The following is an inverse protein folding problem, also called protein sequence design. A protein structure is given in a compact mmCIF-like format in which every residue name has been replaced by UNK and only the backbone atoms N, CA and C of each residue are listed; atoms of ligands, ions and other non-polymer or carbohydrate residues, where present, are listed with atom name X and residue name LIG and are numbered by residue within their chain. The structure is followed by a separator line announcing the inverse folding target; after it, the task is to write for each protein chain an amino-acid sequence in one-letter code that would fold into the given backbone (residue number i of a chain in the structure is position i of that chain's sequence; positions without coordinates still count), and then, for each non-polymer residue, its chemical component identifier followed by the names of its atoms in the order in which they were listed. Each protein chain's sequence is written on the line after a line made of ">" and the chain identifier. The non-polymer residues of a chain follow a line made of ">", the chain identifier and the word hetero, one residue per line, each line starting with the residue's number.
data_IF_362313337720
#
_entry.id   IF_362313337720
#
_cell.length_a   1.000
_cell.length_b   1.000
_cell.length_c   1.000
_cell.angle_alpha   90.00
_cell.angle_beta   90.00
_cell.angle_gamma   90.00
#
_symmetry.space_group_name_H-M   'P 1'
#
loop_
_entity.id
_entity.type
_entity.pdbx_description
1 polymer ?
#
# COMPACT_ATOMS: atom_id res chain seq x y z
N UNK A 1 6.98 -16.63 7.55
CA UNK A 1 7.80 -16.58 7.49
C UNK A 1 8.45 -14.95 8.38
N UNK A 2 9.87 -15.29 9.02
CA UNK A 2 10.50 -14.68 10.25
C UNK A 2 11.48 -13.44 9.79
N UNK A 3 11.40 -13.69 7.99
CA UNK A 3 12.01 -12.90 7.22
C UNK A 3 11.33 -11.67 7.05
N UNK A 4 12.39 -10.21 7.00
CA UNK A 4 11.72 -8.58 6.33
C UNK A 4 11.46 -9.20 4.93
N UNK A 5 10.37 -9.15 4.51
CA UNK A 5 9.79 -9.13 2.86
C UNK A 5 10.35 -8.43 2.13
N UNK A 6 10.41 -7.20 2.76
CA UNK A 6 11.05 -5.87 1.94
C UNK A 6 12.13 -6.50 1.18
N UNK A 7 12.94 -7.18 2.16
CA UNK A 7 14.60 -7.85 1.31
C UNK A 7 14.64 -9.34 1.17
N UNK A 8 13.42 -10.08 0.34
CA UNK A 8 13.13 -10.93 -0.09
C UNK A 8 13.87 -10.55 -1.46
N UNK A 9 14.71 -11.36 -2.41
CA UNK A 9 15.46 -11.40 -3.62
C UNK A 9 14.76 -11.96 -4.83
N UNK A 10 14.62 -10.79 -5.88
CA UNK A 10 13.91 -11.29 -6.78
C UNK A 10 14.21 -10.87 -7.82
N UNK A 11 14.71 -11.81 -8.96
CA UNK A 11 15.12 -11.03 -10.45
C UNK A 11 16.52 -10.39 -9.60
N UNK A 12 17.89 -10.81 -9.08
CA UNK A 12 18.82 -10.22 -8.51
C UNK A 12 18.81 -8.70 -7.62
N UNK A 13 17.51 -8.63 -7.55
CA UNK A 13 17.55 -7.08 -6.84
C UNK A 13 16.58 -7.85 -5.41
N UNK A 14 16.04 -6.76 -4.66
CA UNK A 14 14.85 -6.75 -3.23
C UNK A 14 13.68 -6.60 -4.01
N UNK A 15 12.54 -7.21 -3.59
CA UNK A 15 11.03 -6.95 -3.99
C UNK A 15 10.37 -5.43 -4.00
N UNK A 16 11.14 -5.16 -2.81
CA UNK A 16 11.11 -3.44 -2.64
C UNK A 16 11.77 -2.71 -3.59
N UNK A 17 13.15 -2.99 -4.42
CA UNK A 17 13.39 -2.38 -5.96
C UNK A 17 12.92 -2.76 -6.83
N UNK A 18 12.50 -3.91 -7.10
CA UNK A 18 11.18 -4.61 -8.22
C UNK A 18 10.45 -3.56 -8.26
N UNK A 19 9.32 -3.37 -6.91
CA UNK A 19 7.89 -2.65 -7.54
C UNK A 19 8.38 -0.90 -7.28
N UNK A 20 9.57 -0.88 -6.55
CA UNK A 20 9.80 0.75 -7.13
C UNK A 20 10.05 1.04 -8.06
N UNK A 21 10.79 0.48 -8.68
CA UNK A 21 11.29 0.27 -10.95
C UNK A 21 9.83 0.09 -11.24
N UNK A 22 8.98 -0.78 -11.41
CA UNK A 22 7.64 -1.35 -12.01
C UNK A 22 6.73 0.09 -11.68
N UNK A 23 6.69 0.69 -10.44
CA UNK A 23 5.70 1.61 -10.25
C UNK A 23 6.30 3.14 -11.03
N UNK A 24 7.55 3.45 -10.74
CA UNK A 24 8.24 4.21 -11.27
C UNK A 24 7.85 4.86 -12.61
N UNK A 25 7.69 4.01 -13.38
CA UNK A 25 7.03 3.96 -14.91
C UNK A 25 5.95 4.44 -14.49
N UNK A 26 4.78 4.41 -14.30
CA UNK A 26 3.37 4.77 -14.14
C UNK A 26 3.88 5.82 -12.96
N UNK A 27 4.00 6.12 -12.03
CA UNK A 27 3.93 7.31 -10.96
C UNK A 27 5.32 8.21 -11.15
N UNK A 28 4.77 9.32 -10.84
CA UNK A 28 6.10 10.64 -11.38
C UNK A 28 6.75 10.21 -9.95
N UNK A 29 6.05 9.71 -8.73
CA UNK A 29 6.86 10.06 -7.61
C UNK A 29 6.52 8.51 -6.94
N UNK A 30 7.69 7.54 -6.66
CA UNK A 30 7.07 6.65 -5.56
C UNK A 30 7.79 6.83 -4.49
N UNK A 31 7.96 5.77 -3.00
CA UNK A 31 8.29 6.86 -2.04
C UNK A 31 7.95 4.90 -1.15
N UNK A 32 8.95 4.88 -0.35
CA UNK A 32 8.72 3.45 0.91
C UNK A 32 8.30 3.98 1.68
N UNK A 33 7.85 3.50 2.26
CA UNK A 33 7.48 4.01 3.64
C UNK A 33 7.91 2.75 4.42
N UNK A 34 8.75 3.00 5.90
CA UNK A 34 9.18 2.13 6.69
C UNK A 34 9.60 2.89 7.95
N UNK A 35 9.86 2.47 9.24
CA UNK A 35 9.82 3.09 10.14
C UNK A 35 11.36 3.74 10.44
N UNK A 36 12.40 3.22 9.63
CA UNK A 36 13.89 3.34 9.51
C UNK A 36 14.27 3.33 7.91
N UNK A 37 15.65 3.43 7.92
CA UNK A 37 16.08 3.25 6.15
C UNK A 37 16.99 2.07 6.49
N UNK A 38 16.09 1.33 5.66
CA UNK A 38 17.09 0.02 5.54
C UNK A 38 17.34 -0.18 4.30
N UNK A 39 17.56 0.53 3.42
CA UNK A 39 17.78 0.37 2.23
C UNK A 39 19.42 1.81 1.44
N UNK A 40 19.47 2.22 2.78
CA UNK A 40 20.94 3.01 2.58
C UNK A 40 20.26 4.37 1.39
N UNK A 41 19.21 5.01 2.01
CA UNK A 41 19.00 6.56 0.98
C UNK A 41 18.57 6.01 -0.56
N UNK A 42 18.80 4.45 -0.49
CA UNK A 42 18.21 4.16 -2.28
C UNK A 42 17.10 4.75 -2.91
N UNK A 43 16.03 5.28 -1.84
CA UNK A 43 15.06 5.01 -2.13
C UNK A 43 14.13 6.56 -1.60
N UNK A 44 13.21 7.21 -2.41
CA UNK A 44 12.26 8.48 -1.66
C UNK A 44 11.84 7.11 -0.55
N UNK A 45 12.42 8.00 1.23
CA UNK A 45 11.92 7.27 2.36
C UNK A 45 10.73 8.12 2.98
N UNK A 46 9.36 7.81 3.12
CA UNK A 46 8.72 8.38 4.38
C UNK A 46 8.57 7.40 5.57
N UNK A 47 9.25 8.45 6.53
CA UNK A 47 9.48 7.61 8.02
C UNK A 47 7.70 7.38 8.73
N UNK A 48 7.84 6.89 9.42
CA UNK A 48 6.50 6.95 10.40
C UNK A 48 6.53 7.89 11.48
N UNK A 49 5.51 8.34 12.05
CA UNK A 49 5.67 9.70 12.71
C UNK A 49 5.74 9.50 14.24
N UNK A 50 7.16 10.11 14.49
CA UNK A 50 7.42 9.50 16.04
C UNK A 50 6.62 10.15 16.89
N UNK A 51 5.03 10.68 16.73
CA UNK A 51 4.34 10.94 17.92
C UNK A 51 3.33 9.46 18.60
N UNK A 52 3.50 8.75 17.48
CA UNK A 52 3.01 7.58 18.32
C UNK A 52 4.26 6.33 18.41
N UNK A 53 4.27 5.92 19.49
CA UNK A 53 4.94 4.43 19.91
C UNK A 53 4.27 3.43 19.76
N UNK A 54 3.48 2.80 18.96
CA UNK A 54 3.46 1.99 17.52
C UNK A 54 3.73 1.82 16.57
N UNK A 55 3.38 0.39 16.33
CA UNK A 55 3.86 -0.59 14.87
C UNK A 55 2.69 -0.30 13.86
N UNK A 56 2.08 -0.49 13.40
CA UNK A 56 0.63 -0.95 12.58
C UNK A 56 0.64 0.00 11.26
N UNK A 57 -0.37 -0.65 10.57
CA UNK A 57 -0.92 -0.18 9.03
C UNK A 57 -0.91 0.74 9.43
N UNK A 58 -2.08 1.56 10.34
CA UNK A 58 -2.57 2.64 10.19
C UNK A 58 -1.73 3.77 10.81
N UNK A 59 -0.82 3.89 11.59
CA UNK A 59 0.34 4.41 11.79
C UNK A 59 1.13 4.74 10.55
N UNK A 60 1.38 3.69 9.68
CA UNK A 60 1.87 4.04 8.55
C UNK A 60 1.06 4.96 7.08
N UNK A 61 0.18 4.49 7.43
CA UNK A 61 -0.88 5.26 6.47
C UNK A 61 -0.80 6.92 7.04
N UNK A 62 -0.99 6.96 8.09
CA UNK A 62 -1.25 8.37 8.64
C UNK A 62 -0.09 9.50 8.13
N UNK A 63 0.97 8.54 8.77
CA UNK A 63 2.71 9.04 8.13
C UNK A 63 3.06 9.29 6.94
N UNK A 64 2.31 8.23 5.77
CA UNK A 64 2.35 8.83 4.91
C UNK A 64 1.46 9.62 3.99
N UNK A 65 0.40 9.82 4.42
CA UNK A 65 -0.96 11.08 4.09
C UNK A 65 -0.76 12.29 4.75
N UNK A 66 0.34 12.24 5.82
CA UNK A 66 0.40 13.83 6.25
C UNK A 66 1.46 14.64 5.31
N UNK A 67 2.19 13.98 4.89
CA UNK A 67 2.98 14.41 4.16
C UNK A 67 2.54 15.10 2.36
N UNK A 68 1.50 14.65 2.65
CA UNK A 68 0.52 15.28 1.04
C UNK A 68 -0.26 16.29 1.56
N UNK A 69 -1.15 17.20 0.54
CA UNK A 69 -1.77 18.06 0.68
C UNK A 69 -2.74 18.21 -0.66
N UNK A 70 -4.01 17.93 -0.75
CA UNK A 70 -4.96 17.99 -1.92
C UNK A 70 -4.65 17.01 -2.75
N UNK A 71 -4.17 15.76 -2.63
CA UNK A 71 -3.82 15.00 -3.83
C UNK A 71 -4.09 13.33 -3.12
N UNK A 72 -4.25 12.53 -3.86
CA UNK A 72 -4.78 11.17 -3.84
C UNK A 72 -2.88 10.71 -4.00
N UNK A 73 -2.69 9.69 -3.05
CA UNK A 73 -1.60 9.01 -2.60
C UNK A 73 -2.14 7.10 -3.04
N UNK A 74 -1.55 6.65 -4.04
CA UNK A 74 -1.81 5.25 -4.47
C UNK A 74 -0.72 4.49 -3.14
N UNK A 75 -1.63 3.53 -2.32
CA UNK A 75 -0.41 2.73 -1.58
C UNK A 75 -0.76 1.51 -1.62
N UNK A 76 0.41 0.82 -1.09
CA UNK A 76 0.47 -0.77 -1.96
C UNK A 76 0.95 -0.89 -1.14
N UNK A 77 0.84 -2.52 -0.48
CA UNK A 77 1.78 -3.41 0.43
C UNK A 77 2.86 -4.17 -0.49
N UNK A 78 4.32 -4.36 0.45
CA UNK A 78 5.84 -4.75 -0.72
C UNK A 78 5.02 -6.29 -0.93
N UNK A 79 4.19 -7.11 0.00
CA UNK A 79 4.09 -8.26 -0.44
C UNK A 79 2.90 -9.04 -1.33
N UNK A 80 2.57 -7.87 -2.05
CA UNK A 80 1.70 -7.84 -3.00
C UNK A 80 2.13 -7.41 -4.37
N UNK A 81 3.12 -8.44 -5.05
CA UNK A 81 3.96 -7.80 -6.08
C UNK A 81 2.99 -8.14 -7.76
N UNK A 82 2.30 -8.74 -7.43
CA UNK A 82 1.72 -9.19 -8.76
C UNK A 82 0.33 -8.26 -9.26
N UNK A 83 0.54 -7.30 -8.91
CA UNK A 83 -0.39 -6.53 -8.98
C UNK A 83 0.34 -5.14 -10.49
N UNK A 84 -0.52 -5.23 -11.14
CA UNK A 84 -0.08 -4.38 -12.33
C UNK A 84 -0.87 -2.87 -12.73
N UNK A 85 -0.99 -2.52 -14.11
CA UNK A 85 -1.01 -1.66 -15.15
C UNK A 85 -2.56 -1.80 -15.08
N UNK A 86 -2.91 -2.78 -15.30
CA UNK A 86 -4.46 -3.41 -15.74
C UNK A 86 -5.35 -3.09 -14.68
N UNK A 87 -4.82 -3.90 -13.47
CA UNK A 87 -5.63 -3.06 -11.89
C UNK A 87 -5.85 -2.12 -11.83
N UNK A 88 -4.88 -1.64 -11.60
CA UNK A 88 -4.73 0.32 -11.58
C UNK A 88 -5.54 0.75 -12.71
N UNK A 89 -5.53 0.51 -13.68
CA UNK A 89 -6.66 1.45 -14.84
C UNK A 89 -7.88 1.22 -14.50
N UNK A 90 -8.49 -0.01 -13.61
CA UNK A 90 -9.77 0.07 -12.91
C UNK A 90 -9.85 0.97 -12.14
N UNK A 91 -9.18 1.73 -11.21
CA UNK A 91 -9.18 2.66 -10.63
C UNK A 91 -9.83 4.06 -10.92
N UNK A 92 -9.47 4.44 -12.22
CA UNK A 92 -9.36 5.79 -12.48
C UNK A 92 -10.56 6.63 -12.72
N UNK A 93 -11.64 5.55 -13.01
CA UNK A 93 -13.16 6.37 -12.91
C UNK A 93 -13.52 6.88 -11.62
N UNK A 94 -12.61 6.41 -10.74
CA UNK A 94 -13.52 6.53 -9.19
C UNK A 94 -12.71 7.36 -9.00
N UNK A 95 -11.60 8.18 -9.45
CA UNK A 95 -10.66 9.64 -8.99
C UNK A 95 -10.94 10.18 -9.47
N UNK A 96 -12.21 10.55 -10.22
CA UNK A 96 -13.17 11.52 -10.73
C UNK A 96 -14.46 11.67 -10.34
N UNK A 97 -14.81 11.06 -8.87
CA UNK A 97 -15.81 11.19 -7.92
C UNK A 97 -15.01 12.08 -6.79
N UNK A 98 -16.43 12.36 -5.58
CA UNK A 98 -16.14 12.34 -4.38
C UNK A 98 -16.31 11.62 -3.60
N UNK A 99 -14.78 10.97 -4.07
CA UNK A 99 -14.54 9.59 -2.68
C UNK A 99 -13.25 10.12 -2.10
N UNK A 100 -13.19 9.68 -0.92
CA UNK A 100 -11.89 10.19 -0.21
C UNK A 100 -11.12 8.49 -0.09
N UNK A 101 -11.26 7.41 -0.47
CA UNK A 101 -11.02 6.00 -0.18
C UNK A 101 -11.14 5.37 -1.67
N UNK A 102 -10.48 5.07 -2.27
CA UNK A 102 -10.69 4.01 -3.10
C UNK A 102 -9.94 2.55 -3.09
N UNK A 103 -10.37 1.52 -2.74
CA UNK A 103 -9.35 0.29 -2.53
C UNK A 103 -10.27 -0.58 -3.49
N UNK A 104 -9.34 -1.82 -3.68
CA UNK A 104 -9.79 -3.29 -4.27
C UNK A 104 -10.62 -3.75 -3.60
N UNK A 105 -11.50 -4.52 -4.10
CA UNK A 105 -12.46 -5.46 -3.22
C UNK A 105 -12.27 -6.99 -4.23
N UNK A 106 -11.92 -7.90 -3.26
CA UNK A 106 -12.16 -9.27 -4.51
C UNK A 106 -13.52 -9.90 -3.84
N UNK A 107 -14.18 -11.35 -4.36
CA UNK A 107 -14.90 -11.85 -3.94
C UNK A 107 -14.78 -12.12 -2.31
N UNK A 108 -13.72 -12.52 -1.83
CA UNK A 108 -13.23 -12.97 -0.10
C UNK A 108 -13.14 -11.91 0.72
N UNK A 109 -12.39 -10.83 -0.23
CA UNK A 109 -11.57 -10.10 0.78
C UNK A 109 -11.78 -8.30 0.46
N UNK A 110 -11.69 -7.37 1.21
CA UNK A 110 -11.47 -5.71 1.02
C UNK A 110 -9.55 -6.19 1.02
N UNK A 111 -9.13 -5.27 0.21
CA UNK A 111 -7.61 -5.21 0.40
C UNK A 111 -7.30 -3.35 0.92
N UNK A 112 -7.49 -3.03 2.34
CA UNK A 112 -7.13 -1.73 2.75
C UNK A 112 -5.72 -1.00 2.27
N UNK A 113 -4.22 -2.45 2.22
CA UNK A 113 -2.73 -1.46 1.81
C UNK A 113 -3.13 -1.82 -0.24
N UNK A 114 -4.17 -1.53 -0.60
CA UNK A 114 -4.25 -2.03 -2.41
C UNK A 114 -5.12 -0.88 -2.80
N UNK A 115 -4.89 0.73 -2.94
CA UNK A 115 -6.37 1.59 -3.40
C UNK A 115 -5.30 2.76 -3.12
N UNK A 116 -6.14 3.61 -3.63
CA UNK A 116 -5.85 5.49 -3.34
C UNK A 116 -6.67 6.01 -2.42
N UNK A 117 -6.21 6.79 -1.69
CA UNK A 117 -6.32 7.56 -0.27
C UNK A 117 -6.21 8.88 -0.15
N UNK A 118 -6.91 9.88 -0.70
CA UNK A 118 -6.97 11.61 -0.33
C UNK A 118 -6.08 11.57 1.33
N UNK A 119 -5.59 12.37 0.78
CA UNK A 119 -4.74 13.30 1.72
C UNK A 119 -5.65 13.82 2.98
N UNK A 120 -6.75 14.53 2.98
CA UNK A 120 -7.55 14.75 3.94
C UNK A 120 -8.09 13.61 4.75
N UNK A 121 -7.43 12.51 4.53
CA UNK A 121 -7.97 11.20 5.23
C UNK A 121 -7.11 10.97 6.34
N UNK A 122 -6.01 11.96 6.50
CA UNK A 122 -5.12 11.44 7.48
C UNK A 122 -5.03 12.21 8.83
N UNK A 123 -6.56 13.23 9.11
CA UNK A 123 -6.86 13.30 10.26
C UNK A 123 -7.54 12.31 10.69
N UNK A 124 -8.78 11.59 10.18
CA UNK A 124 -9.31 10.33 9.96
C UNK A 124 -8.41 9.28 11.04
N UNK A 125 -7.18 9.34 9.90
CA UNK A 125 -6.32 7.93 10.64
C UNK A 125 -5.77 8.61 12.31
N UNK A 126 -5.19 9.83 12.59
CA UNK A 126 -5.01 10.39 13.85
C UNK A 126 -5.93 10.29 15.13
N UNK A 127 -7.03 10.52 14.50
CA UNK A 127 -8.43 10.29 15.50
C UNK A 127 -8.41 9.34 16.11
N UNK A 128 -7.95 8.65 15.27
CA UNK A 128 -8.34 6.69 15.26
C UNK A 128 -6.91 5.98 16.43
N UNK A 129 -5.84 6.66 15.86
CA UNK A 129 -4.34 6.50 16.61
C UNK A 129 -4.54 7.11 18.17
N UNK A 130 -4.93 7.89 18.46
CA UNK A 130 -5.42 9.04 19.36
C UNK A 130 -6.54 7.70 20.45
N UNK A 131 -6.93 7.53 19.94
CA UNK A 131 -8.32 6.46 20.39
C UNK A 131 -7.11 4.92 20.31
N UNK A 132 -6.07 4.63 20.39
CA UNK A 132 -5.63 3.06 19.93
C UNK A 132 -6.40 2.56 19.37
N UNK A 133 -6.93 3.03 17.97
CA UNK A 133 -7.60 2.40 16.71
C UNK A 133 -6.74 1.86 15.88
N UNK A 134 -6.21 0.81 15.49
CA UNK A 134 -5.34 0.27 14.74
C UNK A 134 -5.81 -0.51 13.13
N UNK A 135 -6.73 -0.58 13.32
CA UNK A 135 -7.74 -1.16 12.14
C UNK A 135 -7.74 0.09 11.12
N UNK A 136 -7.07 -0.27 9.56
CA UNK A 136 -7.65 0.68 8.79
C UNK A 136 -9.07 0.64 8.17
N UNK A 137 -9.78 -0.51 8.12
CA UNK A 137 -11.45 -0.41 8.11
C UNK A 137 -12.39 -0.24 8.72
N UNK A 138 -11.50 0.45 10.01
CA UNK A 138 -12.61 1.53 10.46
C UNK A 138 -12.50 3.32 9.90
N UNK A 139 -11.55 3.50 8.93
CA UNK A 139 -11.74 4.65 8.18
C UNK A 139 -12.97 4.64 6.84
N UNK A 140 -13.27 3.32 6.55
CA UNK A 140 -13.94 3.07 5.54
C UNK A 140 -15.86 3.75 6.37
N UNK A 141 -15.61 3.77 7.41
CA UNK A 141 -17.55 4.29 7.83
C UNK A 141 -16.54 6.14 7.94
N UNK A 142 -15.83 6.28 8.10
CA UNK A 142 -15.28 7.82 8.58
C UNK A 142 -15.63 8.81 7.51
N UNK A 143 -14.88 8.48 5.93
CA UNK A 143 -14.85 8.67 5.16
C UNK A 143 -15.58 8.30 3.90
N UNK A 144 -15.61 8.94 2.38
CA UNK A 144 -16.27 8.49 1.68
C UNK A 144 -15.58 7.48 0.69
N UNK A 145 -15.67 6.19 1.00
CA UNK A 145 -15.21 5.61 0.60
C UNK A 145 -16.09 4.63 -0.53
N UNK A 146 -14.97 3.91 -1.59
CA UNK A 146 -15.59 3.25 -3.06
C UNK A 146 -14.59 2.02 -2.76
N UNK A 147 -15.24 1.11 -3.25
CA UNK A 147 -14.78 -0.56 -3.11
C UNK A 147 -14.49 -0.69 -5.01
N UNK A 148 -13.82 -0.68 -5.34
CA UNK A 148 -13.73 -1.20 -6.93
C UNK A 148 -13.46 -2.57 -7.20
N UNK A 149 -14.25 -3.47 -7.89
CA UNK A 149 -14.76 -4.93 -7.67
C UNK A 149 -13.34 -5.57 -8.72
N UNK A 150 -13.24 -7.20 -8.13
CA UNK A 150 -12.37 -7.42 -8.85
C UNK A 150 -12.70 -8.83 -9.15
N UNK A 151 -12.63 -9.38 -9.80
CA UNK A 151 -13.12 -11.22 -9.70
C UNK A 151 -12.05 -11.70 -9.61
N UNK A 152 -11.27 -11.68 -10.20
CA UNK A 152 -9.54 -12.05 -10.15
C UNK A 152 -8.79 -11.91 -8.74
N UNK A 153 -8.74 -12.87 -7.75
CA UNK A 153 -7.94 -12.27 -6.47
C UNK A 153 -6.32 -12.87 -6.80
N UNK A 154 -5.73 -13.21 -8.00
CA UNK A 154 -4.09 -13.42 -8.03
C UNK A 154 -3.64 -12.51 -8.16
N UNK A 155 -3.91 -11.04 -8.57
CA UNK A 155 -3.13 -9.76 -8.23
C UNK A 155 -3.44 -9.34 -6.94
N UNK A 156 -3.63 -9.77 -6.38
CA UNK A 156 -4.06 -9.15 -4.68
C UNK A 156 -3.58 -9.90 -3.51
N UNK A 157 -2.55 -11.26 -3.95
CA UNK A 157 -2.04 -12.48 -3.15
C UNK A 157 -1.30 -11.85 -2.61
N UNK A 158 -1.24 -11.85 -1.37
CA UNK A 158 0.56 -11.71 -0.73
C UNK A 158 1.10 -12.84 -0.56
N UNK A 159 2.77 -12.58 -0.57
CA UNK A 159 4.00 -13.10 -0.28
C UNK A 159 3.86 -13.60 0.96
N UNK A 160 3.05 -14.40 1.79
CA UNK A 160 2.84 -14.69 3.17
C UNK A 160 3.70 -15.84 3.44
N UNK A 161 3.73 -16.83 2.83
CA UNK A 161 4.71 -18.04 2.86
C UNK A 161 5.99 -18.48 1.34
N UNK A 162 6.91 -18.53 2.13
CA UNK A 162 7.70 -19.44 1.23
C UNK A 162 8.00 -19.68 -0.41
N UNK A 163 6.77 -20.48 -0.40
CA UNK A 163 5.52 -21.15 -1.54
C UNK A 163 5.25 -20.58 -1.85
N UNK A 164 4.46 -19.38 -1.73
CA UNK A 164 4.02 -18.68 -2.55
C UNK A 164 4.95 -17.44 -3.29
N UNK A 165 6.06 -17.06 -2.84
CA UNK A 165 7.17 -16.89 -2.88
C UNK A 165 8.30 -17.27 -4.00
N UNK A 166 8.19 -18.60 -4.36
CA UNK A 166 8.42 -19.74 -5.34
C UNK A 166 7.90 -19.44 -6.10
N UNK A 167 6.52 -19.77 -6.27
CA UNK A 167 5.52 -19.73 -7.21
C UNK A 167 5.69 -18.51 -7.64
N UNK A 168 5.55 -17.37 -7.04
CA UNK A 168 5.59 -15.78 -8.01
C UNK A 168 6.89 -15.86 -8.66
N UNK A 169 7.87 -16.40 -8.29
CA UNK A 169 9.90 -16.18 -8.89
C UNK A 169 9.20 -17.18 -10.38
N UNK A 170 8.42 -18.37 -10.16
CA UNK A 170 8.61 -19.24 -11.54
C UNK A 170 8.09 -18.42 -12.55
N UNK A 171 6.90 -17.78 -11.86
CA UNK A 171 6.14 -16.90 -13.23
C UNK A 171 6.83 -16.15 -13.56
N UNK A 172 7.34 -15.44 -13.14
CA UNK A 172 8.54 -14.34 -13.74
C UNK A 172 9.71 -14.84 -14.63
N UNK A 173 9.94 -16.53 -14.35
CA UNK A 173 11.57 -16.84 -14.86
C UNK A 173 11.12 -17.57 -16.59
#
# INVERSE_FOLDING_TARGET
>A
MGEDKSKLIFKNQTLTQFQVEKFSKIFKNVYVSAKEDKFGAKFKLIKDCPEFEIYSPMLALYSILSNFKDEFVFILSVDSPNLSDKELLKFLPSLKQDYQIIIAKTPSHKHPLCGFYHSSVAHFCKELLEKNEQKIALLFSKAKTHFVDFEDESPFLNLNFYQEYEQFKSEYE
#
